data_IF_626193495401
#
_entry.id   IF_626193495401
#
_cell.length_a   1.000
_cell.length_b   1.000
_cell.length_c   1.000
_cell.angle_alpha   90.00
_cell.angle_beta   90.00
_cell.angle_gamma   90.00
#
_symmetry.space_group_name_H-M   'P 1'
#
loop_
_entity.id
_entity.type
_entity.pdbx_description
1 polymer ?
#
# COMPACT_ATOMS: atom_id res chain seq x y z
N UNK A 1 -3.67 35.58 -70.84
CA UNK A 1 -2.72 34.30 -70.34
C UNK A 1 -2.02 34.55 -68.66
N UNK A 2 -2.25 35.56 -67.91
CA UNK A 2 -1.35 35.87 -66.73
C UNK A 2 -2.65 35.47 -65.39
N UNK A 3 -3.44 35.73 -65.70
CA UNK A 3 -4.30 34.76 -64.23
C UNK A 3 -4.61 33.92 -64.14
N UNK A 4 -4.18 32.68 -65.68
CA UNK A 4 -4.21 31.51 -64.97
C UNK A 4 -3.70 30.71 -64.14
N UNK A 5 -2.36 31.29 -64.07
CA UNK A 5 -0.85 31.36 -63.69
C UNK A 5 -0.77 31.49 -62.09
N UNK A 6 -1.46 32.53 -61.64
CA UNK A 6 -1.59 32.89 -60.51
C UNK A 6 -2.55 31.73 -59.58
N UNK A 7 -3.34 31.26 -60.01
CA UNK A 7 -4.35 30.48 -59.13
C UNK A 7 -4.41 29.05 -59.35
N UNK A 8 -3.16 29.06 -60.15
CA UNK A 8 -2.66 27.63 -59.88
C UNK A 8 -1.67 27.16 -58.92
N UNK A 9 -1.06 28.57 -59.03
CA UNK A 9 0.07 28.61 -57.42
C UNK A 9 -0.43 28.96 -56.48
N UNK A 10 -1.55 29.57 -55.98
CA UNK A 10 -2.28 29.30 -55.05
C UNK A 10 -3.04 28.20 -54.27
N UNK A 11 -3.04 26.81 -55.51
CA UNK A 11 -3.77 26.40 -54.83
C UNK A 11 -2.61 25.38 -54.40
N UNK A 12 -1.18 25.31 -55.09
CA UNK A 12 -0.11 24.40 -54.38
C UNK A 12 0.55 25.05 -53.30
N UNK A 13 0.17 26.07 -52.65
CA UNK A 13 0.35 26.68 -51.05
C UNK A 13 -0.21 26.32 -50.10
N UNK A 14 -1.75 25.87 -50.34
CA UNK A 14 -2.96 25.43 -49.67
C UNK A 14 -2.91 24.42 -49.36
N UNK A 15 -2.31 23.38 -50.23
CA UNK A 15 -2.10 22.27 -50.12
C UNK A 15 -0.99 21.52 -49.24
N UNK A 16 0.12 22.50 -48.66
CA UNK A 16 1.60 21.97 -47.95
C UNK A 16 1.34 22.34 -46.13
N UNK A 17 0.05 23.24 -45.81
CA UNK A 17 -0.33 23.57 -44.99
C UNK A 17 -1.27 22.58 -43.54
N UNK A 18 -1.62 21.56 -44.24
CA UNK A 18 -2.95 20.55 -43.72
C UNK A 18 -1.50 19.13 -43.57
N UNK A 19 -0.24 18.93 -43.53
CA UNK A 19 0.27 17.84 -43.57
C UNK A 19 1.51 17.75 -42.00
N UNK A 20 1.17 18.86 -41.65
CA UNK A 20 1.96 18.87 -40.31
C UNK A 20 1.26 18.67 -38.54
N UNK A 21 0.08 18.14 -38.89
CA UNK A 21 -0.57 18.26 -37.70
C UNK A 21 -1.08 16.84 -37.23
N UNK A 22 0.03 16.01 -37.73
CA UNK A 22 -0.62 14.38 -37.39
C UNK A 22 0.36 13.60 -36.57
N UNK A 23 1.22 14.05 -35.89
CA UNK A 23 2.09 13.20 -35.28
C UNK A 23 2.22 13.90 -33.62
N UNK A 24 1.27 14.62 -33.42
CA UNK A 24 1.75 15.02 -31.62
C UNK A 24 0.77 14.25 -31.39
N UNK A 25 0.80 12.75 -31.49
CA UNK A 25 -0.46 11.22 -30.79
C UNK A 25 0.31 11.45 -29.37
N UNK A 26 0.16 12.57 -28.45
CA UNK A 26 0.49 12.39 -27.45
C UNK A 26 0.65 10.79 -26.70
N UNK A 27 1.71 10.09 -26.20
CA UNK A 27 1.41 9.08 -25.76
C UNK A 27 0.87 9.56 -24.30
N UNK A 28 -0.22 9.83 -24.09
CA UNK A 28 -1.05 9.55 -22.73
C UNK A 28 -0.37 7.88 -22.59
N UNK A 29 0.76 8.50 -21.57
CA UNK A 29 1.09 7.25 -20.92
C UNK A 29 -0.37 6.53 -19.83
N UNK A 30 -0.63 5.61 -20.22
CA UNK A 30 -1.81 4.87 -19.30
C UNK A 30 -1.43 4.51 -18.19
N UNK A 31 -1.18 5.65 -17.29
CA UNK A 31 -0.81 5.82 -15.46
C UNK A 31 -1.78 4.26 -15.59
N UNK A 32 -1.46 3.32 -15.07
CA UNK A 32 -2.43 1.87 -15.02
C UNK A 32 -2.11 2.16 -13.12
N UNK A 33 -3.09 2.98 -12.78
CA UNK A 33 -3.84 3.12 -11.76
C UNK A 33 -3.83 1.60 -11.20
N UNK A 34 -2.78 1.02 -10.49
CA UNK A 34 -3.01 -0.24 -9.86
C UNK A 34 -4.45 0.25 -8.99
N UNK A 35 -5.21 0.03 -8.54
CA UNK A 35 -6.54 0.21 -7.61
C UNK A 35 -6.49 -1.23 -6.65
N UNK A 36 -5.51 -1.33 -6.02
CA UNK A 36 -5.72 -2.42 -4.93
C UNK A 36 -6.62 -2.07 -4.34
N UNK A 37 -7.76 -2.83 -4.51
CA UNK A 37 -9.01 -3.35 -3.80
C UNK A 37 -8.72 -3.66 -2.46
N UNK A 38 -9.63 -3.22 -1.43
CA UNK A 38 -9.19 -3.38 0.07
C UNK A 38 -10.14 -5.05 -0.05
N UNK A 39 -8.75 -5.84 0.41
CA UNK A 39 -10.00 -6.63 0.83
C UNK A 39 -10.36 -7.50 2.43
N UNK A 40 -11.45 -7.84 2.64
CA UNK A 40 -12.37 -8.56 4.02
C UNK A 40 -11.40 -9.62 4.38
N UNK A 41 -11.24 -10.52 5.28
CA UNK A 41 -11.23 -11.26 5.80
C UNK A 41 -12.18 -11.65 6.39
N UNK A 42 -12.38 -13.46 6.25
CA UNK A 42 -13.58 -13.44 7.22
C UNK A 42 -13.61 -13.38 8.93
N UNK A 43 -12.66 -12.87 9.04
CA UNK A 43 -12.46 -12.83 10.71
C UNK A 43 -13.17 -11.46 10.95
N UNK A 44 -12.97 -10.95 9.90
CA UNK A 44 -13.48 -9.31 9.56
C UNK A 44 -12.60 -7.74 9.50
N UNK A 45 -11.28 -8.99 9.93
CA UNK A 45 -9.77 -7.72 9.05
C UNK A 45 -9.84 -7.12 8.03
N UNK A 46 -10.09 -5.99 7.62
CA UNK A 46 -9.74 -5.16 6.19
C UNK A 46 -8.12 -4.68 6.10
N UNK A 47 -8.01 -5.36 4.95
CA UNK A 47 -6.62 -4.59 4.49
C UNK A 47 -6.47 -4.18 2.55
N UNK A 48 -5.41 -3.46 2.81
CA UNK A 48 -5.14 -2.82 1.02
C UNK A 48 -3.62 -2.52 1.48
N UNK A 49 -2.65 -2.98 0.11
CA UNK A 49 -1.55 -3.09 -0.36
C UNK A 49 -1.57 -1.59 -1.18
N UNK A 50 -1.37 -0.49 0.06
CA UNK A 50 -1.25 0.35 -0.94
C UNK A 50 0.00 0.32 -2.25
N UNK A 51 1.17 -0.15 -1.63
CA UNK A 51 2.31 -0.02 -2.72
C UNK A 51 2.97 -1.70 -2.40
N UNK A 52 3.36 -2.27 -3.23
CA UNK A 52 3.51 -3.72 -3.09
C UNK A 52 4.72 -3.94 -3.33
N UNK A 53 5.33 -4.84 -2.23
CA UNK A 53 7.05 -4.72 -2.08
C UNK A 53 7.58 -5.90 -3.26
N UNK A 54 8.59 -6.43 -3.12
CA UNK A 54 9.22 -7.66 -3.68
C UNK A 54 9.67 -8.36 -3.34
N UNK A 55 9.94 -8.55 -1.73
CA UNK A 55 10.91 -9.09 -1.08
C UNK A 55 10.09 -10.30 -0.09
N UNK A 56 10.44 -10.84 0.25
CA UNK A 56 10.53 -12.64 1.18
C UNK A 56 8.69 -12.10 1.98
N UNK A 57 7.79 -13.17 1.80
CA UNK A 57 6.35 -13.04 2.59
C UNK A 57 6.76 -12.92 4.13
N UNK A 58 6.23 -12.48 4.88
CA UNK A 58 5.72 -12.91 6.13
C UNK A 58 5.03 -14.03 6.11
N UNK A 59 6.24 -14.91 7.54
CA UNK A 59 5.47 -16.23 7.88
C UNK A 59 5.53 -16.32 9.13
N UNK A 60 4.61 -17.40 10.01
CA UNK A 60 4.67 -17.32 10.73
C UNK A 60 5.81 -17.87 11.62
N UNK A 61 6.37 -17.56 13.13
CA UNK A 61 7.87 -17.91 13.31
C UNK A 61 8.91 -16.91 12.85
N UNK A 62 7.90 -15.83 11.88
CA UNK A 62 9.14 -15.17 12.01
C UNK A 62 9.09 -13.81 12.24
N UNK A 63 10.66 -12.90 12.63
CA UNK A 63 10.56 -11.87 13.16
C UNK A 63 10.45 -10.26 12.20
N UNK A 64 8.81 -10.51 12.08
CA UNK A 64 8.83 -8.92 11.37
C UNK A 64 9.40 -7.78 12.01
N UNK A 65 10.10 -6.68 10.68
CA UNK A 65 10.66 -5.77 11.49
C UNK A 65 9.58 -4.08 10.18
N UNK A 66 9.29 -3.52 10.81
CA UNK A 66 8.35 -2.52 9.94
C UNK A 66 8.15 -1.10 10.76
N UNK A 67 7.99 -0.01 10.23
CA UNK A 67 6.86 0.68 10.62
C UNK A 67 5.50 0.71 10.45
N UNK A 68 4.71 1.33 11.53
CA UNK A 68 3.74 1.57 11.74
C UNK A 68 2.94 2.71 12.17
N UNK A 69 1.82 3.68 11.89
CA UNK A 69 1.34 4.27 12.73
C UNK A 69 -0.10 3.84 12.76
N UNK A 70 -0.32 3.94 14.16
CA UNK A 70 -2.06 3.46 14.66
C UNK A 70 -2.77 4.93 14.79
N UNK A 71 -4.42 4.69 14.74
CA UNK A 71 -4.86 5.74 14.60
C UNK A 71 -6.16 4.80 14.88
N UNK A 72 -6.85 6.06 15.40
CA UNK A 72 -8.01 5.55 15.79
C UNK A 72 -9.33 6.29 14.64
N UNK A 73 -10.67 5.58 14.50
CA UNK A 73 -11.69 6.12 13.41
C UNK A 73 -12.02 7.61 13.47
N UNK A 74 -11.30 8.08 14.16
CA UNK A 74 -11.95 9.81 14.21
C UNK A 74 -10.55 10.72 14.06
N UNK A 75 -9.42 10.03 13.09
CA UNK A 75 -8.01 10.22 12.95
C UNK A 75 -7.05 10.05 14.11
N UNK A 76 -7.43 9.93 15.17
CA UNK A 76 -6.50 10.80 16.46
C UNK A 76 -5.47 9.45 16.48
N UNK A 77 -4.00 10.21 16.27
CA UNK A 77 -3.04 9.34 16.72
C UNK A 77 -3.03 8.62 18.05
N UNK A 78 -2.61 7.23 18.32
CA UNK A 78 -2.52 6.55 19.62
C UNK A 78 -1.14 5.93 19.85
N UNK A 79 -0.73 5.71 18.74
CA UNK A 79 1.08 5.00 18.69
C UNK A 79 1.50 5.06 17.44
N UNK A 80 2.70 5.06 17.09
CA UNK A 80 3.66 5.56 15.93
C UNK A 80 5.15 4.82 16.12
N UNK A 81 6.02 3.96 15.98
CA UNK A 81 7.13 3.72 15.94
C UNK A 81 8.09 4.95 14.94
N UNK A 82 7.44 5.86 14.25
CA UNK A 82 8.08 6.85 13.93
C UNK A 82 8.42 7.89 15.26
N UNK A 83 7.48 8.03 16.27
CA UNK A 83 7.65 8.62 17.40
C UNK A 83 9.14 8.33 18.37
N UNK A 84 9.42 7.30 17.71
CA UNK A 84 10.42 6.83 18.41
C UNK A 84 11.72 6.67 17.27
N UNK A 85 11.53 6.96 16.49
CA UNK A 85 12.74 6.89 15.38
C UNK A 85 13.04 5.65 15.61
N UNK A 86 12.68 4.27 15.78
CA UNK A 86 12.69 3.23 15.62
C UNK A 86 11.87 2.16 14.79
N UNK A 87 12.02 0.75 14.26
CA UNK A 87 11.49 0.41 13.55
C UNK A 87 10.89 -0.65 14.91
N UNK A 88 9.27 -1.63 14.23
CA UNK A 88 8.97 -2.06 15.96
C UNK A 88 9.26 -3.55 15.03
N UNK A 89 9.69 -4.45 16.04
CA UNK A 89 10.31 -5.90 15.60
C UNK A 89 9.35 -6.44 16.46
N UNK A 90 8.74 -7.90 16.05
CA UNK A 90 8.31 -8.59 16.13
C UNK A 90 8.21 -9.90 16.12
N UNK A 91 8.14 -11.55 16.71
CA UNK A 91 7.62 -12.59 15.83
C UNK A 91 6.35 -12.62 16.40
N UNK A 92 6.42 -13.15 14.37
CA UNK A 92 5.20 -13.10 14.25
C UNK A 92 4.01 -14.44 14.68
N UNK A 93 3.02 -14.66 14.70
CA UNK A 93 1.88 -15.54 15.56
C UNK A 93 2.19 -15.93 16.92
N UNK A 94 3.13 -15.15 17.33
CA UNK A 94 3.57 -15.56 18.58
C UNK A 94 2.56 -14.95 19.70
N UNK A 95 1.35 -14.09 19.52
CA UNK A 95 0.55 -13.70 20.08
C UNK A 95 1.04 -12.37 21.20
N UNK A 96 2.12 -11.74 20.50
CA UNK A 96 2.38 -10.73 20.78
C UNK A 96 2.17 -9.03 21.15
N UNK A 97 1.07 -9.74 19.83
CA UNK A 97 0.50 -8.27 19.14
C UNK A 97 -1.04 -8.45 19.17
N UNK A 98 -2.08 -7.81 19.21
CA UNK A 98 -3.21 -8.04 18.93
C UNK A 98 -3.70 -8.71 17.82
N UNK A 99 -4.51 -9.71 17.33
CA UNK A 99 -5.04 -10.75 16.68
C UNK A 99 -4.88 -10.06 15.19
N UNK A 100 -5.37 -8.66 14.75
CA UNK A 100 -6.16 -8.69 13.65
C UNK A 100 -4.61 -7.92 13.28
N UNK A 101 -3.45 -7.75 13.56
CA UNK A 101 -2.56 -7.11 13.58
C UNK A 101 -1.39 -8.40 13.18
N UNK A 102 -1.08 -9.60 14.07
CA UNK A 102 -0.68 -10.83 13.49
C UNK A 102 -1.05 -11.18 12.25
N UNK A 103 -2.59 -11.28 12.00
CA UNK A 103 -3.41 -11.90 11.25
C UNK A 103 -2.75 -11.22 9.57
N UNK A 104 -3.11 -9.28 9.63
CA UNK A 104 -2.75 -8.57 8.73
C UNK A 104 -1.16 -8.50 8.10
N UNK A 105 -0.25 -9.02 9.28
CA UNK A 105 0.89 -9.17 8.90
C UNK A 105 1.43 -9.85 7.72
N UNK A 106 0.76 -11.16 7.99
CA UNK A 106 1.11 -12.69 7.61
C UNK A 106 0.52 -12.55 6.15
N UNK A 107 0.02 -11.43 5.75
CA UNK A 107 -0.80 -11.56 4.43
C UNK A 107 0.33 -10.54 3.37
N UNK A 108 1.08 -10.03 4.29
CA UNK A 108 2.58 -8.69 3.57
C UNK A 108 3.32 -9.40 3.44
N UNK A 109 4.54 -8.90 2.78
CA UNK A 109 5.69 -9.23 2.08
C UNK A 109 6.65 -7.76 2.58
N UNK A 110 7.92 -8.24 2.89
CA UNK A 110 8.90 -7.03 2.85
C UNK A 110 8.85 -5.93 1.50
N UNK A 111 8.50 -4.91 1.85
CA UNK A 111 8.77 -3.57 0.91
C UNK A 111 6.79 -3.31 0.50
N UNK A 112 6.28 -3.96 1.13
CA UNK A 112 4.88 -3.77 1.10
C UNK A 112 4.75 -2.09 1.94
N UNK A 113 3.41 -1.36 1.51
CA UNK A 113 3.09 -0.19 1.87
C UNK A 113 1.53 -0.61 2.30
N UNK A 114 0.82 -0.56 3.68
CA UNK A 114 -0.37 -1.46 3.85
C UNK A 114 -1.21 -0.50 4.79
N UNK A 115 -2.59 -0.76 4.55
CA UNK A 115 -3.76 -0.23 5.58
C UNK A 115 -4.29 -1.39 6.54
N UNK A 116 -3.88 -1.56 7.67
CA UNK A 116 -4.98 -2.72 8.00
C UNK A 116 -6.23 -1.35 9.25
N UNK A 117 -7.55 -2.34 8.59
CA UNK A 117 -8.83 -1.45 9.76
C UNK A 117 -9.14 -3.09 10.49
N UNK A 118 -8.40 -3.01 11.58
CA UNK A 118 -8.89 -3.78 12.56
C UNK A 118 -9.97 -3.88 13.47
N UNK A 119 -11.48 -4.32 13.54
CA UNK A 119 -12.32 -4.14 13.99
C UNK A 119 -12.19 -4.60 16.04
N UNK A 120 -12.91 -4.08 16.66
CA UNK A 120 -12.68 -3.95 18.21
C UNK A 120 -12.06 -5.36 18.79
N UNK A 121 -12.93 -6.39 18.33
CA UNK A 121 -13.33 -8.02 18.82
C UNK A 121 -11.62 -8.52 18.01
N UNK A 122 -11.07 -8.20 17.53
CA UNK A 122 -9.99 -8.65 16.71
C UNK A 122 -8.51 -7.69 17.10
N UNK A 123 -8.69 -6.55 18.25
CA UNK A 123 -7.72 -5.40 18.93
C UNK A 123 -8.15 -5.78 20.23
N UNK A 124 -8.56 -4.71 21.10
CA UNK A 124 -8.42 -4.45 22.88
C UNK A 124 -9.88 -4.89 23.19
N UNK A 125 -10.94 -5.22 22.20
CA UNK A 125 -12.35 -5.96 22.79
C UNK A 125 -12.83 -4.53 23.44
N UNK A 126 -13.81 -5.26 24.53
CA UNK A 126 -14.55 -4.37 25.01
C UNK A 126 -14.23 -3.39 26.59
N UNK A 127 -12.66 -3.90 26.56
CA UNK A 127 -11.87 -3.53 27.64
C UNK A 127 -11.12 -2.37 27.15
N UNK A 128 -11.10 -1.93 25.95
CA UNK A 128 -9.76 -1.13 24.85
C UNK A 128 -8.67 -0.86 25.82
N UNK A 129 -8.05 0.46 25.84
CA UNK A 129 -6.64 0.82 26.62
C UNK A 129 -7.19 2.33 27.37
N UNK A 130 -7.32 2.26 29.07
CA UNK A 130 -8.13 3.58 29.87
C UNK A 130 -7.39 4.85 28.64
N UNK A 131 -8.16 6.02 28.65
CA UNK A 131 -7.58 7.09 28.19
C UNK A 131 -6.99 7.03 26.93
N UNK A 132 -6.99 5.64 26.10
CA UNK A 132 -6.18 6.07 24.78
C UNK A 132 -7.24 4.90 23.78
N UNK A 133 -7.48 4.17 23.89
CA UNK A 133 -8.09 3.31 23.20
C UNK A 133 -9.70 3.13 23.77
N UNK A 134 -10.78 3.55 23.18
CA UNK A 134 -11.96 3.38 23.86
C UNK A 134 -12.60 1.82 23.33
N UNK A 135 -13.55 1.40 24.11
CA UNK A 135 -14.28 -0.06 24.33
C UNK A 135 -14.49 0.27 22.84
N UNK A 136 -14.54 -1.24 22.07
CA UNK A 136 -14.60 -1.78 21.13
C UNK A 136 -14.21 -0.94 19.70
N UNK A 137 -13.56 -0.07 20.18
CA UNK A 137 -12.72 1.06 19.04
C UNK A 137 -12.36 -0.05 17.53
N UNK A 138 -12.68 0.13 16.87
CA UNK A 138 -11.56 -0.17 15.70
C UNK A 138 -10.43 1.05 15.23
N UNK A 139 -9.53 0.06 15.05
CA UNK A 139 -8.24 0.43 14.80
C UNK A 139 -7.79 0.18 13.03
N UNK A 140 -7.27 1.60 13.27
CA UNK A 140 -6.40 1.70 11.46
C UNK A 140 -4.98 2.06 11.99
N UNK A 141 -4.28 1.07 11.27
CA UNK A 141 -3.02 1.46 11.11
C UNK A 141 -2.28 1.25 9.62
N UNK A 142 -1.39 2.40 9.47
CA UNK A 142 -0.76 1.98 8.35
C UNK A 142 0.30 1.37 8.64
N UNK A 143 1.26 0.86 7.65
CA UNK A 143 2.37 0.05 8.11
C UNK A 143 3.37 0.21 6.66
N UNK A 144 5.10 0.05 6.48
CA UNK A 144 5.61 -0.21 5.67
C UNK A 144 6.31 -1.58 6.30
N UNK A 145 6.88 -2.55 5.92
CA UNK A 145 7.05 -3.16 6.33
C UNK A 145 8.85 -3.13 5.67
N UNK A 146 9.47 -3.28 6.36
CA UNK A 146 11.29 -2.96 6.22
C UNK A 146 12.08 -4.21 6.03
N UNK A 147 11.52 -4.97 6.89
CA UNK A 147 12.51 -6.18 6.99
C UNK A 147 12.02 -7.49 7.31
N UNK A 148 12.48 -8.91 7.51
CA UNK A 148 11.98 -10.20 7.98
C UNK A 148 13.40 -10.78 8.15
N UNK A 149 13.57 -11.07 9.90
CA UNK A 149 14.62 -12.33 9.95
C UNK A 149 13.63 -13.83 10.22
N UNK A 150 14.12 -14.67 9.22
CA UNK A 150 13.21 -16.29 9.37
C UNK A 150 14.25 -16.60 10.53
N UNK A 151 13.57 -17.61 11.38
CA UNK A 151 14.53 -18.26 12.01
C UNK A 151 14.88 -19.68 11.42
N UNK A 152 16.40 -19.42 11.45
CA UNK A 152 16.88 -21.38 10.62
C UNK A 152 16.66 -21.71 11.67
N UNK A 153 15.35 -23.16 11.31
CA UNK A 153 15.73 -23.86 11.80
C UNK A 153 16.98 -24.97 11.83
N UNK A 154 17.78 -24.44 12.71
CA UNK A 154 18.90 -25.34 12.52
C UNK A 154 18.32 -26.82 13.40
N UNK A 155 18.15 -27.75 12.37
CA UNK A 155 18.13 -28.68 13.35
C UNK A 155 19.11 -29.95 12.45
N UNK A 156 20.01 -30.15 13.20
CA UNK A 156 20.86 -31.06 13.11
C UNK A 156 20.34 -32.06 13.67
N UNK A 157 19.97 -32.65 12.78
CA UNK A 157 19.76 -34.82 12.84
C UNK A 157 21.07 -35.03 13.59
N UNK A 158 20.49 -35.42 14.84
CA UNK A 158 21.76 -36.45 15.50
C UNK A 158 21.59 -37.74 14.93
#
# INVERSE_FOLDING_TARGET
>A
MKAKLILALLCLFLFSIHALDATAQTRRGRVRRSTSAAITTPSGLTYLISKKGTGPQLKAGDTAIMHYTGLLTNGMKFDSSYDRNQPFAFKLGAGKVIKGFDEGLAKLRVGDHAILVIPGKLAYGPKGIPNVIPPDATLIFVIEVVDVKSETVTGRPS
#
